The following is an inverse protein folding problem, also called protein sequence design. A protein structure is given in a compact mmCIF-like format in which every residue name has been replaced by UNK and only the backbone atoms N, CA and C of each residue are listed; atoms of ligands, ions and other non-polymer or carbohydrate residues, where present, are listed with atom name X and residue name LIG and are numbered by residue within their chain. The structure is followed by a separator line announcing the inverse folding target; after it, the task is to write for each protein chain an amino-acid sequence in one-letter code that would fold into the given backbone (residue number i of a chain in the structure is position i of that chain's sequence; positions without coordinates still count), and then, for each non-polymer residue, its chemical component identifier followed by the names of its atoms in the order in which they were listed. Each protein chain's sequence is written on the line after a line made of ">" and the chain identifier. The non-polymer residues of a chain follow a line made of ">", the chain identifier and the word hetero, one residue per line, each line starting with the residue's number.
data_IF_578958980126
#
_entry.id   IF_578958980126
#
_cell.length_a   1.000
_cell.length_b   1.000
_cell.length_c   1.000
_cell.angle_alpha   90.00
_cell.angle_beta   90.00
_cell.angle_gamma   90.00
#
_symmetry.space_group_name_H-M   'P 1'
#
loop_
_entity.id
_entity.type
_entity.pdbx_description
1 polymer ?
#
# COMPACT_ATOMS: atom_id res chain seq x y z
N UNK A 1 -41.21 18.09 -52.32
CA UNK A 1 -41.71 18.35 -51.12
C UNK A 1 -40.52 17.08 -50.31
N UNK A 2 -39.62 18.29 -49.77
CA UNK A 2 -38.36 17.75 -48.96
C UNK A 2 -38.75 17.66 -47.21
N UNK A 3 -38.84 16.25 -47.03
CA UNK A 3 -39.20 16.36 -44.88
C UNK A 3 -37.30 16.75 -44.56
N UNK A 4 -37.73 17.42 -43.58
CA UNK A 4 -37.04 17.85 -42.43
C UNK A 4 -36.36 16.45 -41.62
N UNK A 5 -34.91 16.48 -42.12
CA UNK A 5 -34.26 15.39 -41.04
C UNK A 5 -34.27 16.38 -39.96
N UNK A 6 -34.92 15.69 -38.66
CA UNK A 6 -34.52 16.05 -37.52
C UNK A 6 -33.91 15.21 -36.73
N UNK A 7 -32.55 15.72 -36.86
CA UNK A 7 -31.66 15.23 -35.46
C UNK A 7 -32.08 15.37 -34.45
N UNK A 8 -32.77 14.24 -33.78
CA UNK A 8 -32.61 14.01 -32.28
C UNK A 8 -31.52 14.39 -31.76
N UNK A 9 -30.32 15.02 -31.15
CA UNK A 9 -30.00 15.01 -30.53
C UNK A 9 -30.46 14.55 -29.13
N UNK A 10 -29.82 13.08 -28.82
CA UNK A 10 -30.58 12.32 -27.83
C UNK A 10 -29.25 12.72 -26.91
N UNK A 11 -29.87 14.01 -25.93
CA UNK A 11 -29.61 13.70 -24.79
C UNK A 11 -29.11 12.61 -23.94
N UNK A 12 -27.89 11.83 -23.98
CA UNK A 12 -27.67 10.62 -23.24
C UNK A 12 -26.96 11.65 -22.02
N UNK A 13 -27.89 11.32 -20.81
CA UNK A 13 -27.43 11.89 -19.45
C UNK A 13 -25.64 11.25 -19.18
N UNK A 14 -25.03 12.12 -19.19
CA UNK A 14 -24.07 11.48 -18.63
C UNK A 14 -23.89 10.47 -17.08
N UNK A 15 -23.17 9.37 -17.17
CA UNK A 15 -23.41 8.33 -16.47
C UNK A 15 -22.12 8.61 -15.68
N UNK A 16 -22.11 9.31 -14.42
CA UNK A 16 -21.89 8.75 -12.86
C UNK A 16 -22.21 8.09 -12.30
N UNK A 17 -21.14 6.59 -12.10
CA UNK A 17 -21.63 6.62 -10.71
C UNK A 17 -20.27 5.54 -9.86
N UNK A 18 -20.35 5.34 -8.50
CA UNK A 18 -19.97 4.81 -7.96
C UNK A 18 -20.30 3.47 -7.30
N UNK A 19 -19.34 2.57 -7.41
CA UNK A 19 -19.27 1.52 -7.50
C UNK A 19 -18.92 0.26 -6.23
N UNK A 20 -18.18 1.22 -5.50
CA UNK A 20 -17.65 -0.09 -4.26
C UNK A 20 -17.46 0.91 -2.95
N UNK A 21 -18.53 1.75 -2.93
CA UNK A 21 -19.07 2.67 -1.60
C UNK A 21 -20.34 2.87 -1.46
N UNK A 22 -20.95 2.19 -0.46
CA UNK A 22 -22.37 2.60 0.28
C UNK A 22 -22.49 4.48 0.76
N UNK A 23 -23.54 4.64 0.82
CA UNK A 23 -23.94 5.48 1.24
C UNK A 23 -24.07 5.28 2.86
N UNK A 24 -23.85 6.07 3.68
CA UNK A 24 -23.64 5.77 5.00
C UNK A 24 -22.49 4.64 5.49
N UNK A 25 -21.60 4.25 4.83
CA UNK A 25 -20.55 3.46 5.47
C UNK A 25 -19.72 4.02 6.15
N UNK A 26 -19.03 3.12 6.82
CA UNK A 26 -18.31 3.00 8.14
C UNK A 26 -17.03 2.71 7.72
N UNK A 27 -15.81 3.36 7.63
CA UNK A 27 -14.39 3.30 7.25
C UNK A 27 -13.42 3.31 8.16
N UNK A 28 -12.30 2.10 8.68
CA UNK A 28 -11.33 2.59 9.67
C UNK A 28 -10.27 3.22 9.15
N UNK A 29 -10.03 3.62 8.64
CA UNK A 29 -8.46 4.49 7.56
C UNK A 29 -9.01 5.37 6.89
N UNK A 30 -7.62 6.21 6.44
CA UNK A 30 -8.56 7.78 6.30
C UNK A 30 -8.60 7.73 4.68
N UNK A 31 -7.56 7.00 4.07
CA UNK A 31 -7.55 7.01 2.68
C UNK A 31 -8.67 6.14 1.84
N UNK A 32 -10.09 6.81 1.50
CA UNK A 32 -10.90 6.14 0.75
C UNK A 32 -10.59 6.03 -0.45
N UNK A 33 -10.41 4.66 -1.10
CA UNK A 33 -10.45 4.28 -3.16
C UNK A 33 -12.22 3.87 -3.37
N UNK A 34 -12.35 5.07 -4.19
CA UNK A 34 -13.61 4.84 -4.76
C UNK A 34 -13.46 4.27 -6.41
N UNK A 35 -14.29 3.32 -6.68
CA UNK A 35 -14.00 2.88 -8.10
C UNK A 35 -15.38 3.59 -9.11
N UNK A 36 -15.82 2.98 -9.94
CA UNK A 36 -17.13 3.69 -10.63
C UNK A 36 -16.50 3.99 -12.36
N UNK A 37 -17.95 4.28 -12.45
CA UNK A 37 -18.31 4.31 -13.88
C UNK A 37 -17.88 5.71 -14.51
N UNK A 38 -18.04 6.34 -15.79
CA UNK A 38 -18.26 8.34 -16.19
C UNK A 38 -18.08 7.72 -17.80
N UNK A 39 -19.17 8.90 -18.29
CA UNK A 39 -18.77 8.77 -19.80
C UNK A 39 -17.61 10.29 -20.24
N UNK A 40 -17.07 10.54 -19.28
CA UNK A 40 -15.93 11.45 -19.20
C UNK A 40 -14.37 11.05 -19.29
N UNK A 41 -13.68 12.09 -19.75
CA UNK A 41 -12.35 11.21 -19.64
C UNK A 41 -11.70 11.46 -18.44
N UNK A 42 -12.21 12.26 -17.64
CA UNK A 42 -11.60 12.15 -16.29
C UNK A 42 -12.84 12.67 -15.31
N UNK A 43 -12.27 12.61 -13.55
CA UNK A 43 -13.50 12.89 -12.68
C UNK A 43 -12.92 13.90 -11.85
N UNK A 44 -13.22 14.93 -10.94
CA UNK A 44 -12.88 15.81 -10.10
C UNK A 44 -13.74 14.85 -9.01
N UNK A 45 -13.02 14.30 -7.98
CA UNK A 45 -13.62 13.83 -6.23
C UNK A 45 -12.16 14.51 -5.13
N UNK A 46 -13.21 14.71 -3.76
CA UNK A 46 -12.51 15.15 -3.07
C UNK A 46 -13.82 15.41 -1.99
N UNK A 47 -12.70 16.09 -0.29
CA UNK A 47 -14.05 16.39 0.49
C UNK A 47 -14.70 18.15 0.22
N UNK A 48 -13.88 18.84 -0.88
CA UNK A 48 -14.92 20.18 -1.22
C UNK A 48 -13.91 20.36 -2.68
N UNK A 49 -14.84 21.45 -2.83
CA UNK A 49 -14.81 21.71 -4.49
C UNK A 49 -13.77 22.81 -4.72
N UNK A 50 -12.95 23.34 -3.48
CA UNK A 50 -11.81 24.04 -3.50
C UNK A 50 -10.47 23.12 -3.87
N UNK A 51 -10.58 21.39 -3.20
CA UNK A 51 -9.46 20.80 -3.15
C UNK A 51 -9.64 19.28 -3.71
N UNK A 52 -10.60 19.84 -4.68
CA UNK A 52 -10.70 18.64 -5.64
C UNK A 52 -9.57 17.70 -6.61
N UNK A 53 -9.19 16.55 -6.83
CA UNK A 53 -8.34 16.13 -7.44
C UNK A 53 -8.81 15.69 -8.38
N UNK A 54 -8.21 15.59 -9.60
CA UNK A 54 -8.48 15.24 -10.82
C UNK A 54 -7.99 13.80 -10.76
N UNK A 55 -8.83 13.14 -11.58
CA UNK A 55 -8.42 11.60 -11.87
C UNK A 55 -8.97 11.47 -13.43
N UNK A 56 -7.51 10.56 -14.07
CA UNK A 56 -7.83 9.83 -15.65
C UNK A 56 -9.35 8.68 -15.03
N UNK A 57 -10.02 8.80 -16.28
CA UNK A 57 -10.81 7.69 -16.67
C UNK A 57 -10.16 7.06 -17.89
N UNK A 58 -10.39 6.00 -18.32
CA UNK A 58 -10.08 4.84 -18.82
C UNK A 58 -11.39 3.96 -19.25
N UNK A 59 -11.43 3.94 -20.67
CA UNK A 59 -12.97 2.80 -20.48
C UNK A 59 -14.05 2.86 -20.11
N UNK A 60 -13.59 4.52 -20.05
CA UNK A 60 -15.27 4.67 -19.31
C UNK A 60 -15.40 4.29 -17.22
N UNK A 61 -14.20 3.77 -17.18
CA UNK A 61 -13.79 3.44 -15.29
C UNK A 61 -12.95 4.62 -15.14
N UNK A 62 -13.34 5.06 -13.31
CA UNK A 62 -12.44 5.55 -13.04
C UNK A 62 -11.94 5.15 -11.53
N UNK A 63 -10.90 5.47 -11.36
CA UNK A 63 -10.62 5.11 -9.63
C UNK A 63 -9.99 6.37 -9.14
N UNK A 64 -10.36 6.55 -8.01
CA UNK A 64 -10.08 7.78 -7.10
C UNK A 64 -9.67 7.55 -5.43
N UNK A 65 -8.92 8.35 -5.43
CA UNK A 65 -8.20 8.61 -3.88
C UNK A 65 -8.90 9.86 -3.09
N UNK A 66 -9.33 9.46 -2.05
CA UNK A 66 -10.16 10.76 -1.10
C UNK A 66 -9.69 10.78 0.08
N UNK A 67 -8.71 11.34 0.72
CA UNK A 67 -8.26 11.56 2.07
C UNK A 67 -9.65 12.16 2.89
N UNK A 68 -9.72 11.34 4.08
CA UNK A 68 -10.93 11.23 5.09
C UNK A 68 -10.70 12.23 6.58
N UNK A 69 -11.95 12.59 6.99
CA UNK A 69 -11.17 13.37 7.98
C UNK A 69 -12.01 12.66 9.37
N UNK A 70 -11.59 12.21 10.71
CA UNK A 70 -12.35 11.24 11.87
C UNK A 70 -13.71 12.48 11.65
N UNK A 71 -14.61 11.81 11.82
CA UNK A 71 -16.05 11.89 11.96
C UNK A 71 -16.75 11.54 10.85
N UNK A 72 -18.12 12.25 10.19
CA UNK A 72 -18.90 12.04 9.14
C UNK A 72 -17.96 12.75 8.18
N UNK A 73 -17.81 12.48 6.46
CA UNK A 73 -17.71 13.15 5.65
C UNK A 73 -18.55 12.84 4.17
N UNK A 74 -18.34 14.16 3.84
CA UNK A 74 -19.46 14.42 2.71
C UNK A 74 -18.13 14.26 1.47
N UNK A 75 -18.34 13.04 0.46
CA UNK A 75 -17.15 12.96 -0.73
C UNK A 75 -18.30 13.11 -1.77
N UNK A 76 -17.41 14.05 -2.59
CA UNK A 76 -17.67 15.23 -3.18
C UNK A 76 -16.93 14.24 -4.95
N UNK A 77 -17.84 13.82 -5.84
CA UNK A 77 -17.38 13.25 -7.10
C UNK A 77 -18.04 13.81 -8.62
N UNK A 78 -17.16 14.83 -9.09
CA UNK A 78 -17.99 15.40 -10.53
C UNK A 78 -17.51 14.78 -11.42
N UNK A 79 -17.93 14.29 -12.85
CA UNK A 79 -18.06 14.16 -14.09
C UNK A 79 -18.77 15.20 -14.85
N UNK A 80 -18.37 16.04 -15.62
CA UNK A 80 -18.64 17.08 -16.73
C UNK A 80 -19.80 17.74 -15.72
N UNK A 81 -20.97 17.79 -16.26
CA UNK A 81 -22.21 18.49 -15.32
C UNK A 81 -22.89 17.19 -14.55
N UNK A 82 -22.45 15.99 -14.26
CA UNK A 82 -22.82 15.52 -13.15
C UNK A 82 -21.99 15.36 -11.97
N UNK A 83 -22.92 15.47 -10.66
CA UNK A 83 -22.19 15.58 -9.17
C UNK A 83 -23.02 14.40 -8.51
N UNK A 84 -22.28 13.68 -7.89
CA UNK A 84 -22.24 12.51 -7.16
C UNK A 84 -21.86 12.89 -5.71
N UNK A 85 -22.51 12.86 -4.42
CA UNK A 85 -22.31 13.12 -3.36
C UNK A 85 -23.04 11.78 -2.01
N UNK A 86 -21.35 11.48 -1.84
CA UNK A 86 -21.44 10.09 -0.79
C UNK A 86 -21.77 10.41 0.44
N UNK A 87 -22.30 10.27 1.60
CA UNK A 87 -21.79 10.23 2.71
C UNK A 87 -20.86 9.24 3.34
N UNK A 88 -19.23 9.05 4.03
CA UNK A 88 -18.65 8.01 4.62
C UNK A 88 -18.35 8.43 5.94
N UNK A 89 -18.23 7.57 7.03
CA UNK A 89 -17.84 7.32 8.43
C UNK A 89 -16.91 7.66 8.38
N UNK A 90 -15.50 8.24 8.96
CA UNK A 90 -14.27 7.60 9.30
C UNK A 90 -14.13 7.19 10.97
N UNK A 91 -14.22 6.14 11.31
CA UNK A 91 -14.04 6.09 12.27
C UNK A 91 -12.83 5.52 12.69
N UNK A 92 -11.81 5.97 13.44
CA UNK A 92 -10.07 5.87 13.87
C UNK A 92 -10.35 4.14 14.83
N UNK A 93 -9.45 3.73 14.22
CA UNK A 93 -9.36 2.36 14.83
C UNK A 93 -8.92 2.58 16.28
N UNK A 94 -9.84 1.47 17.57
CA UNK A 94 -9.72 1.37 19.11
C UNK A 94 -9.04 0.28 18.64
N UNK A 95 -7.43 -0.01 19.26
CA UNK A 95 -7.06 -1.10 19.27
C UNK A 95 -5.87 -0.51 20.20
N UNK A 96 -5.38 -1.82 20.91
CA UNK A 96 -3.94 -1.53 21.69
C UNK A 96 -2.66 -1.63 20.39
N UNK A 97 -3.04 -2.79 19.29
CA UNK A 97 -1.71 -2.34 18.52
C UNK A 97 -1.66 -1.78 17.61
N UNK A 98 -0.25 -1.36 17.28
CA UNK A 98 0.14 -0.74 16.06
C UNK A 98 0.96 -1.01 15.44
N UNK A 99 0.44 -0.45 13.98
CA UNK A 99 2.16 -0.01 12.80
C UNK A 99 2.98 0.74 13.16
N UNK A 100 4.16 1.01 13.92
CA UNK A 100 5.30 2.40 14.03
C UNK A 100 5.98 2.36 12.65
N UNK A 101 5.94 3.82 12.49
CA UNK A 101 6.43 4.09 11.16
C UNK A 101 7.94 4.50 11.10
N UNK A 102 9.62 4.04 11.37
CA UNK A 102 10.64 4.23 11.48
C UNK A 102 11.34 5.04 10.48
N UNK A 103 11.86 6.20 10.67
CA UNK A 103 13.17 6.26 9.83
C UNK A 103 14.46 6.25 10.70
N UNK A 104 15.21 5.84 10.07
CA UNK A 104 16.55 5.09 10.68
C UNK A 104 17.83 6.14 9.72
N UNK A 105 18.04 7.24 10.58
CA UNK A 105 19.31 7.71 10.39
C UNK A 105 20.42 7.43 11.08
N UNK A 106 21.93 7.43 9.72
CA UNK A 106 23.14 7.28 10.27
C UNK A 106 23.87 8.51 11.41
N UNK A 107 24.38 8.68 12.53
CA UNK A 107 25.02 9.71 13.32
C UNK A 107 25.27 10.48 12.19
N UNK A 108 26.07 10.94 11.68
CA UNK A 108 27.03 11.72 10.31
C UNK A 108 26.07 11.92 9.78
N UNK A 109 25.32 11.76 9.12
CA UNK A 109 24.30 12.33 7.95
C UNK A 109 22.86 13.06 8.14
N UNK A 110 22.27 13.96 7.36
CA UNK A 110 21.00 14.40 7.54
C UNK A 110 19.96 13.24 7.06
N UNK A 111 18.64 13.86 7.59
CA UNK A 111 17.93 13.28 7.15
C UNK A 111 17.33 12.89 5.68
N UNK A 112 17.96 13.50 4.43
CA UNK A 112 17.52 13.39 3.53
C UNK A 112 17.68 11.94 2.98
N UNK A 113 16.85 11.78 2.28
CA UNK A 113 16.78 10.35 1.29
C UNK A 113 17.53 10.48 0.05
N UNK A 114 17.96 9.30 -0.84
CA UNK A 114 18.80 9.53 -2.19
C UNK A 114 17.84 9.66 -3.10
N UNK A 115 18.19 10.27 -3.98
CA UNK A 115 17.47 10.68 -5.57
C UNK A 115 18.51 11.92 -5.94
N UNK A 116 18.01 12.29 -7.39
CA UNK A 116 18.21 13.47 -7.86
C UNK A 116 18.70 14.61 -7.24
N UNK A 117 19.98 14.94 -7.73
CA UNK A 117 20.33 16.07 -6.83
C UNK A 117 19.44 17.64 -6.88
N UNK A 118 18.42 17.56 -7.96
CA UNK A 118 17.46 18.78 -8.03
C UNK A 118 16.11 18.68 -7.40
N UNK A 119 16.12 17.55 -6.65
CA UNK A 119 15.05 17.36 -5.87
C UNK A 119 14.94 17.73 -4.52
N UNK A 120 14.19 18.34 -3.85
CA UNK A 120 13.71 17.89 -2.49
C UNK A 120 13.65 16.66 -1.97
N UNK A 121 14.64 16.36 -1.09
CA UNK A 121 15.47 15.31 -0.64
C UNK A 121 15.05 15.30 0.55
N UNK A 122 14.19 16.57 1.59
CA UNK A 122 13.66 16.39 2.74
C UNK A 122 12.65 15.95 3.28
N UNK A 123 11.43 16.22 2.19
CA UNK A 123 9.88 15.27 2.00
C UNK A 123 10.06 14.12 2.63
N UNK A 124 10.56 13.12 2.86
CA UNK A 124 10.56 11.76 3.74
C UNK A 124 9.11 11.73 4.45
N UNK A 125 8.73 12.60 5.09
CA UNK A 125 8.09 12.35 5.94
C UNK A 125 6.41 12.33 5.30
N UNK A 126 6.44 13.30 4.59
CA UNK A 126 5.41 13.36 3.52
C UNK A 126 4.98 12.07 2.98
N UNK A 127 5.98 12.23 1.90
CA UNK A 127 6.07 10.42 0.93
C UNK A 127 5.40 9.43 1.94
N UNK A 128 6.17 9.16 3.44
CA UNK A 128 5.36 8.16 4.15
C UNK A 128 4.33 8.34 4.60
N UNK A 129 3.60 9.30 5.12
CA UNK A 129 2.82 9.49 5.58
C UNK A 129 1.54 9.15 4.25
N UNK A 130 2.02 9.15 2.80
CA UNK A 130 0.90 9.01 1.76
C UNK A 130 1.17 7.33 1.60
N UNK A 131 2.33 7.05 1.53
CA UNK A 131 2.93 5.97 0.94
C UNK A 131 1.70 4.81 2.61
N UNK A 132 2.28 4.71 3.35
CA UNK A 132 1.65 4.03 4.18
C UNK A 132 -0.46 4.05 4.40
N UNK A 133 -0.60 5.47 3.88
CA UNK A 133 -1.94 5.40 3.68
C UNK A 133 -2.40 4.67 2.41
N UNK A 134 -1.58 4.82 1.88
CA UNK A 134 -1.85 3.91 0.34
C UNK A 134 -1.89 2.37 0.63
N UNK A 135 -0.73 1.88 1.20
CA UNK A 135 -0.90 0.46 1.51
C UNK A 135 -1.84 0.28 2.68
N UNK A 136 -2.20 0.68 3.55
CA UNK A 136 -3.63 0.52 4.42
C UNK A 136 -5.09 0.72 3.80
N UNK A 137 -5.26 1.63 2.54
CA UNK A 137 -6.09 1.28 1.76
C UNK A 137 -6.01 0.42 0.94
N UNK A 138 -5.04 -0.33 0.24
CA UNK A 138 -5.03 -1.33 -0.71
C UNK A 138 -5.01 -2.36 0.32
N UNK A 139 -4.56 -3.11 1.47
CA UNK A 139 -5.03 -4.08 2.45
C UNK A 139 -6.26 -4.04 2.61
N UNK A 140 -7.16 -3.08 3.03
CA UNK A 140 -8.56 -2.83 2.84
C UNK A 140 -9.19 -3.24 1.97
N UNK A 141 -8.97 -3.20 1.01
CA UNK A 141 -9.55 -3.14 -0.45
C UNK A 141 -9.91 -4.20 -0.74
N UNK A 142 -8.41 -5.20 -0.39
CA UNK A 142 -8.44 -6.49 -0.45
C UNK A 142 -8.96 -7.55 0.53
N UNK A 143 -9.09 -7.02 1.76
CA UNK A 143 -10.03 -7.62 2.64
C UNK A 143 -11.02 -7.78 2.04
N UNK A 144 -12.08 -6.17 1.82
CA UNK A 144 -13.41 -6.45 1.41
C UNK A 144 -13.24 -7.31 0.18
N UNK A 145 -12.83 -7.49 -0.78
CA UNK A 145 -13.00 -8.45 -1.88
C UNK A 145 -13.02 -10.12 -1.65
N UNK A 146 -11.80 -10.02 -0.45
CA UNK A 146 -12.13 -11.89 0.19
C UNK A 146 -13.09 -12.01 1.27
N UNK A 147 -14.03 -10.97 1.31
CA UNK A 147 -15.25 -11.43 1.77
C UNK A 147 -15.40 -11.14 3.92
N UNK A 148 -14.44 -10.17 3.97
CA UNK A 148 -14.15 -10.12 5.39
C UNK A 148 -13.97 -8.70 5.86
N UNK A 149 -14.48 -7.79 4.98
CA UNK A 149 -14.77 -6.31 4.58
C UNK A 149 -13.13 -5.80 4.71
N UNK A 150 -13.72 -3.95 5.01
CA UNK A 150 -12.29 -3.10 5.18
C UNK A 150 -11.69 -3.26 5.89
N UNK A 151 -11.09 -4.14 6.24
CA UNK A 151 -9.89 -4.59 7.60
C UNK A 151 -8.72 -4.25 7.15
N UNK A 152 -7.87 -3.56 7.64
CA UNK A 152 -6.11 -3.22 7.23
C UNK A 152 -6.04 -2.82 8.94
N UNK A 153 -4.81 -3.01 8.65
CA UNK A 153 -3.83 -2.52 10.13
C UNK A 153 -3.58 -0.94 10.71
N UNK A 154 -3.70 -0.86 11.91
CA UNK A 154 -3.04 0.48 13.07
C UNK A 154 -2.51 0.91 12.52
N UNK A 155 -2.48 2.69 12.04
CA UNK A 155 -1.21 3.01 11.78
C UNK A 155 -1.34 4.26 12.48
N UNK A 156 -0.35 4.45 13.12
CA UNK A 156 0.07 5.96 14.63
C UNK A 156 -0.32 6.63 14.09
N UNK A 157 -1.25 7.70 14.20
CA UNK A 157 -1.49 8.82 13.74
C UNK A 157 -1.64 10.05 14.46
N UNK A 158 -0.85 11.59 14.16
CA UNK A 158 -0.69 12.32 15.21
C UNK A 158 -2.61 13.33 14.88
N UNK A 159 -2.37 14.82 15.43
CA UNK A 159 -3.86 15.33 15.97
C UNK A 159 -3.87 15.81 14.70
N UNK A 160 -3.34 16.31 13.89
CA UNK A 160 -3.89 16.44 12.16
C UNK A 160 -4.34 15.40 11.40
N UNK A 161 -3.89 14.44 11.85
CA UNK A 161 -4.10 13.11 10.64
C UNK A 161 -2.94 12.48 9.84
N UNK A 162 -2.07 13.01 10.87
CA UNK A 162 -0.47 12.11 9.35
C UNK A 162 -0.15 11.13 10.48
N UNK A 163 0.49 10.13 9.30
CA UNK A 163 1.02 9.36 9.99
C UNK A 163 2.22 9.73 10.53
N UNK A 164 2.35 9.35 12.11
CA UNK A 164 3.59 9.39 12.92
C UNK A 164 5.17 8.70 12.69
N UNK A 165 5.61 9.51 12.07
CA UNK A 165 6.97 9.37 11.97
C UNK A 165 7.92 9.00 12.88
N UNK A 166 8.60 8.09 13.40
CA UNK A 166 9.76 8.28 14.29
C UNK A 166 11.21 8.24 14.17
N UNK A 167 11.70 9.73 13.63
CA UNK A 167 13.03 9.59 13.28
C UNK A 167 14.03 9.45 14.14
N UNK A 168 14.65 8.22 13.97
CA UNK A 168 15.84 7.54 14.92
C UNK A 168 16.82 7.66 14.28
N UNK A 169 18.23 8.20 15.45
CA UNK A 169 19.40 8.50 14.69
C UNK A 169 20.26 7.30 15.71
N UNK A 170 20.60 6.43 15.18
CA UNK A 170 21.60 5.64 15.72
C UNK A 170 23.33 5.79 15.68
N UNK A 171 23.85 5.17 16.60
CA UNK A 171 25.42 5.75 16.84
C UNK A 171 26.05 4.48 16.43
N UNK A 172 25.72 4.91 14.85
CA UNK A 172 26.46 4.27 13.57
C UNK A 172 26.58 5.54 12.48
N UNK A 173 27.95 5.37 11.93
CA UNK A 173 28.25 5.93 10.77
C UNK A 173 27.40 5.23 9.78
N UNK A 174 26.92 6.14 8.25
CA UNK A 174 26.56 5.87 7.66
C UNK A 174 27.00 4.89 6.62
N UNK A 175 28.56 5.00 6.06
CA UNK A 175 29.65 4.31 5.68
C UNK A 175 29.27 2.83 6.74
N UNK A 176 29.73 2.89 7.77
CA UNK A 176 29.51 1.49 8.53
C UNK A 176 28.20 0.84 7.85
N UNK A 177 27.16 1.57 8.15
CA UNK A 177 25.72 0.39 8.15
C UNK A 177 25.86 0.43 6.10
N UNK A 178 26.72 1.38 5.32
CA UNK A 178 26.44 0.89 4.23
C UNK A 178 27.22 -0.30 4.00
N UNK A 179 28.61 -0.66 4.49
CA UNK A 179 29.26 -1.87 4.36
C UNK A 179 28.74 -3.49 5.02
N UNK A 180 27.13 -2.65 5.90
CA UNK A 180 26.53 -4.19 6.35
C UNK A 180 25.77 -4.78 5.07
N UNK A 181 25.20 -6.00 5.01
CA UNK A 181 24.76 -6.75 3.98
C UNK A 181 23.15 -6.55 4.78
N UNK A 182 21.87 -7.27 3.75
CA UNK A 182 20.43 -6.56 4.58
C UNK A 182 19.86 -7.32 5.61
N UNK A 183 20.84 -8.47 5.65
CA UNK A 183 20.17 -9.28 6.95
C UNK A 183 20.81 -9.17 8.03
N UNK A 184 22.54 -8.75 7.90
CA UNK A 184 22.94 -7.80 9.04
C UNK A 184 21.94 -6.91 9.92
N UNK A 185 21.51 -5.40 8.65
CA UNK A 185 20.82 -4.91 9.21
C UNK A 185 19.25 -5.29 9.58
N UNK A 186 19.24 -6.24 8.99
CA UNK A 186 18.20 -6.81 9.42
C UNK A 186 17.67 -7.07 11.16
N UNK A 187 18.29 -7.79 11.60
CA UNK A 187 19.07 -8.47 12.45
C UNK A 187 19.46 -7.37 13.30
N UNK A 188 20.06 -6.49 13.15
CA UNK A 188 20.11 -5.35 14.11
C UNK A 188 19.39 -4.47 14.24
N UNK A 189 18.62 -4.21 13.45
CA UNK A 189 17.52 -2.84 13.56
C UNK A 189 16.48 -4.24 14.38
N UNK A 190 16.14 -4.97 14.09
CA UNK A 190 14.80 -5.86 14.51
C UNK A 190 15.70 -5.60 16.39
N UNK A 191 16.57 -5.91 16.90
CA UNK A 191 16.75 -6.22 18.10
C UNK A 191 16.59 -4.71 18.99
N UNK A 192 16.72 -3.68 18.06
CA UNK A 192 17.67 -2.15 18.73
C UNK A 192 15.99 -1.87 18.37
N UNK A 193 14.89 -2.19 17.33
CA UNK A 193 13.28 -1.31 17.58
C UNK A 193 12.70 -2.13 18.67
N UNK A 194 12.78 -3.76 18.85
CA UNK A 194 11.93 -4.38 19.91
C UNK A 194 12.06 -3.40 20.69
N UNK A 195 13.48 -3.11 21.23
CA UNK A 195 13.05 -2.51 22.93
C UNK A 195 12.66 -1.30 22.89
N UNK A 196 12.31 -0.01 21.55
CA UNK A 196 11.63 0.67 22.15
C UNK A 196 10.22 0.86 21.62
N UNK A 197 9.75 -0.48 20.66
CA UNK A 197 8.98 -0.55 20.30
C UNK A 197 7.94 -2.33 20.64
N UNK A 198 7.58 -2.87 21.88
CA UNK A 198 7.90 -3.74 22.15
C UNK A 198 6.56 -4.77 20.78
N UNK A 199 7.24 -5.83 20.05
CA UNK A 199 6.44 -6.40 19.19
C UNK A 199 5.29 -7.53 19.29
N UNK A 200 5.13 -7.49 20.59
CA UNK A 200 3.82 -8.42 21.26
C UNK A 200 2.75 -7.64 20.87
N UNK A 201 2.71 -5.86 20.72
CA UNK A 201 1.79 -5.18 20.56
C UNK A 201 2.24 -3.85 19.51
N UNK A 202 3.23 -4.28 18.93
CA UNK A 202 3.88 -3.08 17.83
C UNK A 202 4.42 -4.45 16.69
N UNK A 203 4.07 -3.68 15.84
CA UNK A 203 5.23 -3.76 14.51
C UNK A 203 5.64 -2.58 13.72
N UNK A 204 6.90 -2.75 13.50
CA UNK A 204 7.59 -1.76 12.70
C UNK A 204 7.69 -1.70 11.07
N UNK A 205 7.46 -0.44 10.63
CA UNK A 205 7.67 -0.55 9.09
C UNK A 205 8.82 0.68 9.16
N UNK A 206 10.11 -0.10 8.74
CA UNK A 206 11.40 0.64 8.98
C UNK A 206 12.15 1.20 7.59
N UNK A 207 12.45 2.44 7.64
CA UNK A 207 12.88 2.82 5.75
C UNK A 207 14.57 3.68 6.30
N UNK A 208 15.44 3.00 5.84
CA UNK A 208 16.47 3.29 6.19
C UNK A 208 17.26 4.63 5.06
N UNK A 209 17.32 5.90 6.22
CA UNK A 209 17.67 7.16 5.01
C UNK A 209 18.67 7.21 4.77
N UNK A 210 19.81 6.34 5.23
CA UNK A 210 21.09 5.94 4.84
C UNK A 210 21.38 5.48 3.33
N UNK A 211 20.52 4.75 2.96
CA UNK A 211 20.98 4.05 1.82
C UNK A 211 20.88 4.79 1.07
N UNK A 212 22.14 4.09 0.02
CA UNK A 212 22.38 5.38 -1.21
C UNK A 212 22.65 4.37 -2.32
N UNK A 213 22.53 5.22 -3.46
CA UNK A 213 22.04 4.43 -5.11
C UNK A 213 23.61 5.19 -5.34
N UNK A 214 24.63 3.74 -5.56
CA UNK A 214 26.00 3.86 -6.11
C UNK A 214 25.74 4.48 -7.67
N UNK A 215 26.05 5.49 -8.00
CA UNK A 215 25.90 5.66 -9.34
C UNK A 215 27.25 4.95 -10.72
N UNK A 216 28.28 4.72 -10.09
CA UNK A 216 29.36 4.12 -11.10
C UNK A 216 28.85 2.91 -11.12
N UNK A 217 28.34 2.00 -9.83
CA UNK A 217 28.33 0.15 -9.99
C UNK A 217 27.47 -0.02 -9.71
N UNK A 218 26.02 0.56 -9.89
CA UNK A 218 24.70 0.62 -10.51
C UNK A 218 23.94 -0.73 -9.36
N UNK A 219 24.60 -0.02 -7.81
CA UNK A 219 23.57 -0.77 -6.84
C UNK A 219 23.81 0.19 -5.88
N UNK A 220 22.39 -0.54 -5.29
CA UNK A 220 21.66 0.05 -3.75
C UNK A 220 22.74 -0.06 -2.94
N UNK A 221 23.01 0.79 -1.61
CA UNK A 221 24.14 0.76 -0.64
C UNK A 221 22.76 0.87 0.36
N UNK A 222 23.41 -0.06 1.28
CA UNK A 222 22.39 -0.37 2.56
C UNK A 222 20.57 -0.52 2.11
N UNK A 223 20.30 -1.15 0.86
CA UNK A 223 19.32 -1.32 0.36
C UNK A 223 18.49 -2.95 0.55
N UNK A 224 17.78 -2.82 0.99
CA UNK A 224 17.06 -4.15 1.31
C UNK A 224 15.36 -3.73 1.42
N UNK A 225 14.96 -5.15 1.12
CA UNK A 225 13.38 -5.39 1.75
C UNK A 225 13.47 -6.35 2.19
N UNK A 226 13.29 -6.40 3.80
CA UNK A 226 12.90 -7.58 4.81
C UNK A 226 11.89 -7.75 5.86
N UNK A 227 10.66 -8.76 5.48
CA UNK A 227 10.17 -8.65 6.57
C UNK A 227 10.08 -9.86 7.27
N UNK A 228 9.66 -10.09 8.60
CA UNK A 228 9.32 -11.04 9.51
C UNK A 228 9.61 -11.06 10.99
N UNK A 229 8.44 -11.78 12.05
CA UNK A 229 8.41 -11.00 13.42
C UNK A 229 7.69 -9.98 13.19
N UNK A 230 8.66 -8.68 14.29
CA UNK A 230 8.08 -7.60 14.24
C UNK A 230 8.49 -6.41 13.19
N UNK A 231 9.41 -7.04 12.31
CA UNK A 231 9.53 -5.95 11.85
C UNK A 231 10.20 -6.22 9.82
N UNK A 232 9.49 -5.15 8.91
CA UNK A 232 9.70 -4.68 7.84
C UNK A 232 10.78 -3.91 7.49
N UNK A 233 11.69 -3.63 6.91
CA UNK A 233 13.07 -2.91 6.87
C UNK A 233 13.24 -2.73 5.26
N UNK A 234 13.51 -1.71 4.77
CA UNK A 234 13.29 -1.51 3.28
C UNK A 234 14.43 0.07 3.40
N UNK A 235 15.09 -0.11 2.11
CA UNK A 235 16.21 1.04 1.74
C UNK A 235 15.02 2.48 1.17
N UNK A 236 15.43 3.63 1.55
CA UNK A 236 14.64 4.37 1.18
C UNK A 236 15.37 5.20 -0.28
N UNK A 237 16.52 4.66 -0.88
CA UNK A 237 16.98 5.04 -2.23
C UNK A 237 16.04 5.69 -3.57
N UNK A 238 14.83 4.65 -3.31
CA UNK A 238 13.99 5.17 -4.28
C UNK A 238 12.53 6.08 -3.99
N UNK A 239 12.63 6.46 -2.67
CA UNK A 239 11.49 7.08 -2.74
C UNK A 239 11.31 9.32 -3.02
N UNK A 240 12.44 9.22 -4.07
CA UNK A 240 12.92 10.05 -4.93
C UNK A 240 11.35 9.75 -5.85
N UNK A 241 10.57 8.87 -6.07
CA UNK A 241 9.87 8.58 -7.48
C UNK A 241 8.28 8.44 -6.84
N UNK A 242 8.16 8.66 -5.25
CA UNK A 242 7.03 8.64 -4.46
C UNK A 242 6.30 9.91 -4.28
N UNK A 243 4.65 9.89 -4.42
CA UNK A 243 3.70 11.06 -4.33
C UNK A 243 4.32 12.21 -2.94
N UNK A 244 4.29 13.14 -2.90
CA UNK A 244 4.27 13.81 -1.45
C UNK A 244 3.21 14.07 -0.87
N UNK A 245 1.90 14.47 -1.33
CA UNK A 245 0.69 14.50 -1.03
C UNK A 245 -0.10 13.39 -1.70
N UNK A 246 -1.29 12.92 -1.17
CA UNK A 246 -2.39 12.64 -1.68
C UNK A 246 -2.80 12.76 -3.23
N UNK A 247 -2.94 14.09 -3.08
CA UNK A 247 -2.85 14.81 -4.53
C UNK A 247 -2.38 14.74 -5.26
N UNK A 248 -0.77 13.83 -5.19
CA UNK A 248 -0.02 13.25 -6.62
C UNK A 248 -0.07 12.36 -6.65
N UNK A 249 -1.01 11.97 -5.91
CA UNK A 249 -1.01 10.00 -6.21
C UNK A 249 -1.32 9.47 -8.15
N UNK A 250 -2.84 10.78 -8.51
CA UNK A 250 -2.12 10.28 -9.86
C UNK A 250 -1.15 10.78 -10.80
N UNK A 251 -0.64 11.72 -10.58
CA UNK A 251 0.47 12.77 -11.42
C UNK A 251 1.68 11.53 -11.33
N UNK A 252 2.00 10.69 -10.24
CA UNK A 252 3.16 9.87 -9.83
C UNK A 252 3.08 8.71 -10.89
N UNK A 253 1.58 8.12 -10.86
CA UNK A 253 1.75 6.90 -11.59
C UNK A 253 1.17 7.32 -12.88
N UNK A 254 1.19 8.65 -13.31
CA UNK A 254 1.00 8.67 -14.90
C UNK A 254 2.32 9.11 -15.49
N UNK A 255 3.54 9.30 -14.85
CA UNK A 255 4.82 9.66 -15.29
C UNK A 255 5.60 8.55 -16.01
N UNK A 256 5.33 8.46 -17.35
CA UNK A 256 5.64 7.86 -18.38
C UNK A 256 7.24 7.91 -18.40
N UNK A 257 8.28 8.59 -18.18
CA UNK A 257 9.59 8.84 -18.13
C UNK A 257 10.39 8.09 -17.82
N UNK A 258 11.21 7.45 -18.74
CA UNK A 258 12.40 6.95 -18.45
C UNK A 258 13.64 7.44 -17.12
N UNK A 259 13.71 6.10 -16.28
CA UNK A 259 14.18 6.62 -15.02
C UNK A 259 15.98 6.82 -15.52
N UNK A 260 16.64 7.76 -15.32
CA UNK A 260 17.96 8.38 -15.67
C UNK A 260 18.87 7.76 -14.56
N UNK A 261 19.44 6.11 -14.26
CA UNK A 261 20.26 6.12 -13.52
C UNK A 261 21.51 6.39 -13.01
N UNK A 262 21.89 7.35 -13.82
CA UNK A 262 22.73 8.43 -13.60
C UNK A 262 22.08 9.66 -12.44
N UNK A 263 20.84 9.94 -12.31
CA UNK A 263 20.45 10.74 -11.57
C UNK A 263 19.84 9.77 -10.37
N UNK A 264 18.99 8.83 -10.09
CA UNK A 264 18.66 8.02 -8.93
C UNK A 264 18.75 6.34 -9.25
N UNK A 265 17.74 6.25 -8.19
CA UNK A 265 18.06 4.66 -8.27
C UNK A 265 16.69 3.88 -9.03
N UNK A 266 16.61 2.93 -10.43
CA UNK A 266 15.43 2.36 -10.65
C UNK A 266 15.28 1.09 -9.52
N UNK A 267 13.83 0.84 -8.97
CA UNK A 267 13.67 0.00 -7.93
C UNK A 267 12.15 -0.30 -8.96
N UNK A 268 11.78 -0.24 -10.20
CA UNK A 268 10.59 0.01 -11.15
C UNK A 268 10.57 -1.78 -11.22
N UNK A 269 11.05 -2.57 -11.18
CA UNK A 269 10.56 -4.35 -11.33
C UNK A 269 11.00 -4.83 -12.53
N UNK A 270 12.08 -3.72 -12.60
CA UNK A 270 12.26 -4.54 -14.63
C UNK A 270 11.58 -3.41 -15.37
N UNK A 271 10.77 -2.22 -15.13
CA UNK A 271 9.58 -1.45 -16.07
C UNK A 271 10.50 -0.34 -16.42
N UNK A 272 11.52 0.29 -15.40
CA UNK A 272 12.61 1.30 -16.21
C UNK A 272 11.60 2.70 -15.96
N UNK A 273 10.68 3.00 -15.34
CA UNK A 273 10.17 4.63 -15.65
C UNK A 273 9.42 4.81 -14.22
N UNK A 274 8.79 5.88 -13.95
CA UNK A 274 8.71 6.83 -12.84
C UNK A 274 7.60 6.71 -11.90
N UNK A 275 6.66 6.30 -13.02
CA UNK A 275 5.37 5.22 -12.54
C UNK A 275 5.81 4.04 -12.06
N UNK A 276 6.63 3.56 -12.18
CA UNK A 276 6.30 2.09 -11.91
C UNK A 276 7.37 1.89 -10.54
N UNK A 277 8.26 2.63 -10.17
CA UNK A 277 9.19 2.60 -9.07
C UNK A 277 8.65 2.61 -8.25
N UNK A 278 7.39 3.92 -7.86
CA UNK A 278 6.68 3.66 -6.57
C UNK A 278 5.55 2.41 -6.52
N UNK A 279 5.25 1.74 -7.58
CA UNK A 279 5.08 0.45 -7.70
C UNK A 279 5.02 -0.33 -7.30
N UNK A 280 5.94 -0.43 -7.37
CA UNK A 280 7.01 -1.91 -7.10
C UNK A 280 7.37 -1.06 -5.64
N UNK A 281 8.08 -0.55 -5.34
CA UNK A 281 8.69 -0.12 -3.60
C UNK A 281 7.71 0.13 -2.30
N UNK A 282 6.77 0.96 -3.25
CA UNK A 282 5.42 0.85 -1.93
C UNK A 282 4.70 -0.57 -1.84
N UNK A 283 4.47 -1.64 -2.88
CA UNK A 283 4.00 -2.62 -3.06
C UNK A 283 4.87 -3.48 -2.45
N UNK A 284 6.09 -3.03 -2.39
CA UNK A 284 7.07 -4.40 -1.60
C UNK A 284 7.40 -4.10 -0.17
N UNK A 285 7.08 -2.60 0.33
CA UNK A 285 6.66 -2.31 1.73
C UNK A 285 5.49 -3.41 2.13
N UNK A 286 4.18 -3.30 1.45
CA UNK A 286 3.06 -4.33 2.02
C UNK A 286 3.25 -5.60 2.10
N UNK A 287 4.18 -5.99 1.17
CA UNK A 287 4.51 -7.37 1.35
C UNK A 287 5.56 -7.78 2.41
N UNK A 288 6.53 -6.76 2.67
CA UNK A 288 7.08 -7.15 3.90
C UNK A 288 6.29 -7.10 5.05
N UNK A 289 5.43 -5.98 5.28
CA UNK A 289 4.35 -6.15 6.18
C UNK A 289 3.50 -7.41 6.64
N UNK A 290 3.13 -7.79 5.25
CA UNK A 290 2.65 -9.24 5.07
C UNK A 290 3.31 -10.28 5.99
N UNK A 291 4.79 -10.55 5.78
CA UNK A 291 5.09 -10.93 6.45
C UNK A 291 5.23 -10.82 7.63
N UNK A 292 5.66 -9.35 8.42
CA UNK A 292 5.52 -8.83 9.79
C UNK A 292 3.81 -9.28 10.50
N UNK A 293 2.90 -9.49 9.66
CA UNK A 293 1.41 -10.00 9.71
C UNK A 293 1.23 -11.44 9.59
N UNK A 294 2.30 -12.03 9.72
CA UNK A 294 2.68 -14.09 9.96
C UNK A 294 2.54 -14.84 8.27
N UNK A 295 2.35 -13.41 7.16
CA UNK A 295 2.18 -14.28 5.97
C UNK A 295 3.30 -15.04 5.28
N UNK A 296 3.19 -16.10 4.39
CA UNK A 296 4.24 -16.43 3.90
C UNK A 296 4.27 -15.98 2.19
N UNK A 297 5.18 -16.59 1.17
CA UNK A 297 4.98 -16.35 -0.06
C UNK A 297 3.44 -17.31 -0.32
N UNK A 298 3.11 -16.54 -1.76
CA UNK A 298 1.85 -17.12 -2.48
C UNK A 298 2.41 -17.19 -3.87
N UNK A 299 1.48 -18.46 -4.13
CA UNK A 299 1.78 -18.63 -5.68
C UNK A 299 1.09 -17.98 -6.46
N UNK A 300 0.18 -17.63 -6.04
CA UNK A 300 -0.75 -16.77 -7.06
C UNK A 300 0.13 -15.44 -7.44
N UNK A 301 1.03 -15.32 -8.46
CA UNK A 301 1.23 -14.33 -8.96
C UNK A 301 0.87 -12.89 -9.24
N UNK A 302 -0.56 -12.46 -8.92
CA UNK A 302 -0.84 -11.07 -8.10
C UNK A 302 -1.35 -11.06 -7.10
N UNK A 303 -0.65 -12.36 -6.19
CA UNK A 303 -0.80 -12.13 -4.62
C UNK A 303 0.30 -10.95 -4.40
N UNK A 304 -0.32 -10.40 -3.07
CA UNK A 304 0.52 -9.11 -2.53
C UNK A 304 2.05 -8.97 -1.91
N UNK A 305 2.10 -11.04 -1.81
CA UNK A 305 2.47 -12.30 -1.15
C UNK A 305 3.33 -12.66 -2.29
N UNK A 306 3.44 -12.23 -3.29
CA UNK A 306 4.16 -12.93 -4.59
C UNK A 306 4.70 -11.75 -5.05
N UNK A 307 4.97 -11.53 -6.55
CA UNK A 307 5.27 -10.37 -7.23
C UNK A 307 4.42 -9.87 -7.76
N UNK A 308 2.87 -10.19 -7.54
CA UNK A 308 1.77 -9.33 -7.58
C UNK A 308 2.10 -7.96 -6.73
N UNK A 309 2.74 -7.56 -5.87
CA UNK A 309 2.92 -6.36 -5.12
C UNK A 309 3.43 -5.29 -6.12
N UNK A 310 4.30 -5.68 -7.41
CA UNK A 310 4.33 -4.57 -8.86
C UNK A 310 3.27 -4.00 -9.07
N UNK A 311 2.08 -4.81 -8.89
CA UNK A 311 0.73 -4.16 -9.35
C UNK A 311 -0.07 -3.27 -8.15
N UNK A 312 0.79 -2.59 -7.29
CA UNK A 312 -0.27 -2.15 -6.40
C UNK A 312 -0.69 -0.99 -6.95
N UNK A 313 0.28 0.00 -7.85
CA UNK A 313 -1.06 0.80 -8.90
C UNK A 313 -1.69 0.81 -9.24
N UNK A 314 -2.11 -0.57 -9.81
CA UNK A 314 -3.63 -0.72 -10.31
C UNK A 314 -4.48 -0.26 -9.67
N UNK A 315 -4.65 -0.04 -7.85
CA UNK A 315 -5.77 0.69 -7.20
C UNK A 315 -5.91 1.59 -7.08
N UNK A 316 -4.95 2.40 -7.60
CA UNK A 316 -5.20 3.63 -7.93
C UNK A 316 -5.23 4.67 -9.35
N UNK A 317 -5.19 4.02 -10.83
CA UNK A 317 -5.12 4.23 -11.68
C UNK A 317 -6.11 2.90 -12.62
N UNK A 318 -6.65 3.95 -13.65
CA UNK A 318 -6.96 2.65 -14.59
C UNK A 318 -6.33 2.66 -16.08
N UNK A 319 -5.21 3.21 -15.85
CA UNK A 319 -4.22 3.15 -17.11
C UNK A 319 -2.59 3.08 -16.91
N UNK A 320 -2.15 2.25 -16.96
CA UNK A 320 -0.66 1.83 -16.92
C UNK A 320 0.45 2.88 -18.14
N UNK A 321 1.22 3.75 -18.33
CA UNK A 321 1.92 4.31 -19.01
C UNK A 321 2.91 3.37 -19.84
N UNK A 322 3.25 3.45 -21.00
CA UNK A 322 4.07 2.55 -21.37
C UNK A 322 5.45 2.35 -20.27
N UNK A 323 6.02 1.00 -20.09
CA UNK A 323 7.34 0.80 -19.81
C UNK A 323 8.34 0.99 -20.71
N UNK A 324 10.03 1.53 -20.44
CA UNK A 324 11.22 1.98 -20.72
C UNK A 324 11.07 1.07 -22.06
N UNK A 325 11.28 1.61 -23.44
CA UNK A 325 11.57 0.99 -24.56
C UNK A 325 10.39 0.72 -25.26
N UNK A 326 9.15 0.28 -24.67
CA UNK A 326 7.57 0.40 -24.83
C UNK A 326 7.04 1.47 -25.66
N UNK A 327 5.70 1.32 -26.45
CA UNK A 327 4.99 2.72 -27.54
C UNK A 327 3.80 3.23 -26.45
N UNK A 328 3.43 1.82 -26.02
CA UNK A 328 2.12 2.12 -25.63
C UNK A 328 2.05 1.49 -24.23
N UNK A 329 0.79 2.14 -23.70
CA UNK A 329 0.45 1.94 -22.27
C UNK A 329 -0.73 0.90 -22.12
N UNK A 330 -1.40 0.73 -20.75
CA UNK A 330 -2.25 -0.35 -20.75
C UNK A 330 -3.47 -0.05 -20.15
N UNK A 331 -4.43 0.09 -20.36
CA UNK A 331 -5.76 0.19 -19.93
C UNK A 331 -5.97 -1.08 -18.29
N UNK A 332 -5.93 -0.35 -17.18
CA UNK A 332 -5.79 -1.73 -16.22
C UNK A 332 -7.23 -1.33 -15.75
N UNK A 333 -7.83 -2.47 -15.07
CA UNK A 333 -8.78 -2.79 -14.30
C UNK A 333 -8.36 -2.95 -12.43
N UNK A 334 -9.21 -2.20 -11.57
CA UNK A 334 -9.29 -2.99 -10.08
C UNK A 334 -9.07 -3.96 -9.78
N UNK A 335 -9.52 -5.33 -11.15
CA UNK A 335 -9.30 -6.66 -11.37
C UNK A 335 -8.26 -7.17 -11.54
N UNK A 336 -7.39 -6.56 -12.39
CA UNK A 336 -5.85 -6.48 -12.11
C UNK A 336 -5.28 -5.82 -11.22
N UNK A 337 -5.31 -5.35 -10.14
CA UNK A 337 -4.89 -5.01 -9.04
C UNK A 337 -4.01 -6.58 -8.00
N UNK A 338 -2.74 -5.71 -7.55
CA UNK A 338 -2.25 -6.84 -6.17
C UNK A 338 -3.70 -6.91 -4.88
N UNK A 339 -3.54 -8.27 -4.39
CA UNK A 339 -4.64 -8.24 -3.99
C UNK A 339 -3.89 -9.53 -2.43
N UNK A 340 -4.39 -9.87 -1.06
CA UNK A 340 -4.01 -11.06 -0.20
C UNK A 340 -5.26 -12.33 -0.73
N UNK A 341 -4.23 -13.34 -0.98
CA UNK A 341 -4.89 -14.51 -1.01
C UNK A 341 -6.15 -14.98 -0.17
N UNK A 342 -7.00 -15.60 -0.92
CA UNK A 342 -8.04 -15.98 -0.03
C UNK A 342 -7.73 -16.55 1.12
N UNK A 343 -6.71 -17.36 1.34
CA UNK A 343 -5.85 -18.18 2.41
C UNK A 343 -5.51 -17.13 3.38
N UNK A 344 -4.82 -16.20 3.00
CA UNK A 344 -3.75 -15.06 3.80
C UNK A 344 -4.91 -14.07 4.09
N UNK A 345 -5.92 -13.37 3.15
CA UNK A 345 -7.25 -12.91 3.98
C UNK A 345 -7.90 -13.48 4.37
N UNK A 346 -8.13 -14.56 5.01
CA UNK A 346 -8.71 -15.61 5.98
C UNK A 346 -8.07 -15.59 7.22
N UNK A 347 -6.12 -15.80 7.32
CA UNK A 347 -5.94 -15.21 8.45
C UNK A 347 -5.57 -14.01 8.93
N UNK A 348 -5.35 -13.41 7.91
CA UNK A 348 -5.37 -11.46 8.18
C UNK A 348 -6.78 -11.44 8.93
N UNK A 349 -7.90 -11.69 8.87
CA UNK A 349 -9.18 -11.71 9.45
C UNK A 349 -9.13 -12.23 11.01
N UNK A 350 -8.87 -12.80 11.42
CA UNK A 350 -8.03 -13.51 12.64
C UNK A 350 -7.12 -12.67 13.11
N UNK A 351 -6.57 -12.27 12.63
CA UNK A 351 -4.99 -11.96 12.82
C UNK A 351 -5.28 -10.34 13.99
N UNK A 352 -4.72 -9.87 15.23
CA UNK A 352 -4.98 -9.01 15.72
C UNK A 352 -5.07 -7.70 15.44
N UNK A 353 -3.98 -7.05 14.68
CA UNK A 353 -3.49 -6.05 13.56
C UNK A 353 -5.18 -5.84 12.82
N UNK A 354 -5.53 -6.66 12.56
CA UNK A 354 -6.70 -6.58 11.25
C UNK A 354 -8.07 -6.45 12.31
N UNK A 355 -8.23 -6.13 13.61
CA UNK A 355 -9.20 -6.20 14.21
C UNK A 355 -9.27 -4.51 14.74
N UNK A 356 -10.23 -3.91 13.96
CA UNK A 356 -10.13 -2.28 14.15
C UNK A 356 -10.91 -1.98 15.91
N UNK A 357 -11.73 -2.68 15.69
CA UNK A 357 -12.59 -2.43 16.96
C UNK A 357 -11.85 -3.20 18.06
N UNK A 358 -11.09 -3.77 18.15
CA UNK A 358 -10.34 -5.02 19.62
C UNK A 358 -10.39 -6.30 19.27
N UNK A 359 -8.81 -6.70 19.30
CA UNK A 359 -9.17 -8.15 19.43
C UNK A 359 -9.93 -9.12 20.75
N UNK A 360 -11.08 -9.45 20.33
CA UNK A 360 -12.29 -10.46 21.35
C UNK A 360 -11.70 -11.90 21.60
N UNK A 361 -10.39 -12.31 20.26
CA UNK A 361 -9.68 -13.41 20.84
C UNK A 361 -9.40 -13.99 21.92
N UNK A 362 -8.68 -15.17 22.42
CA UNK A 362 -7.83 -15.37 23.57
C UNK A 362 -6.81 -15.50 22.73
N UNK A 363 -5.74 -14.70 23.41
CA UNK A 363 -4.41 -14.59 23.29
C UNK A 363 -3.79 -16.26 23.57
N UNK A 364 -3.38 -17.02 22.22
CA UNK A 364 -3.09 -18.24 22.30
C UNK A 364 -1.37 -18.42 23.38
N UNK A 365 -1.31 -19.30 24.68
CA UNK A 365 -0.37 -19.69 24.84
C UNK A 365 0.64 -20.48 23.95
N UNK A 366 1.49 -19.97 23.60
CA UNK A 366 2.64 -20.32 22.57
C UNK A 366 3.04 -21.80 23.31
N UNK A 367 2.92 -22.55 25.07
CA UNK A 367 3.11 -23.67 25.43
C UNK A 367 1.79 -24.98 25.10
N UNK A 368 1.08 -24.58 23.96
CA UNK A 368 0.37 -25.50 23.68
C UNK A 368 -0.25 -25.39 22.21
N UNK A 369 0.56 -25.92 20.82
CA UNK A 369 0.30 -25.72 19.77
C UNK A 369 -0.39 -26.15 19.39
N UNK A 370 -1.14 -25.85 17.91
CA UNK A 370 -2.11 -26.84 17.42
C UNK A 370 -1.46 -28.62 16.80
N UNK A 371 -2.03 -29.19 16.65
CA UNK A 371 -1.02 -30.53 16.22
C UNK A 371 -1.85 -31.36 14.85
N UNK A 372 -1.32 -31.55 14.04
CA UNK A 372 -1.23 -31.94 12.73
C UNK A 372 -1.07 -33.29 12.90
N UNK A 373 -1.77 -34.86 12.78
CA UNK A 373 -1.48 -35.86 12.61
C UNK A 373 -1.73 -36.79 11.38
N UNK A 374 -1.79 -37.95 11.02
CA UNK A 374 -2.22 -38.56 9.72
C UNK A 374 -2.53 -39.50 9.84
N UNK A 375 -4.09 -39.66 10.80
CA UNK A 375 -4.91 -41.19 10.81
C UNK A 375 -5.67 -41.91 9.93
N UNK A 376 -5.03 -42.62 8.85
CA UNK A 376 -6.14 -43.93 8.39
C UNK A 376 -6.20 -43.10 7.09
N UNK A 377 -5.38 -42.27 6.53
CA UNK A 377 -5.40 -41.46 5.47
C UNK A 377 -6.64 -40.12 5.69
N UNK A 378 -6.90 -39.67 6.55
CA UNK A 378 -7.35 -38.26 6.96
C UNK A 378 -6.12 -37.78 7.90
N UNK A 379 -6.73 -36.05 7.37
CA UNK A 379 -5.41 -35.12 8.18
C UNK A 379 -6.29 -34.93 9.53
N UNK A 380 -5.61 -35.10 10.48
CA UNK A 380 -6.41 -34.47 12.10
C UNK A 380 -5.83 -33.85 12.45
N UNK A 381 -6.62 -32.40 12.51
CA UNK A 381 -6.46 -31.10 13.18
C UNK A 381 -6.61 -30.94 14.36
N UNK A 382 -5.94 -30.87 15.89
CA UNK A 382 -6.41 -30.63 16.88
C UNK A 382 -6.00 -29.55 17.31
N UNK A 383 -6.82 -28.48 18.43
CA UNK A 383 -6.05 -27.32 19.13
C UNK A 383 -6.73 -27.36 20.48
N UNK A 384 -6.13 -27.33 21.05
CA UNK A 384 -6.77 -27.24 22.44
C UNK A 384 -7.82 -26.35 23.14
N UNK A 385 -7.74 -25.04 22.23
CA UNK A 385 -8.72 -23.81 22.93
C UNK A 385 -9.21 -23.41 21.20
N UNK A 386 -9.58 -24.81 20.56
CA UNK A 386 -10.37 -24.52 19.08
C UNK A 386 -9.95 -23.83 18.01
N UNK A 387 -9.80 -24.46 16.68
CA UNK A 387 -9.35 -23.80 15.69
C UNK A 387 -9.74 -22.83 14.60
N UNK A 388 -9.72 -21.62 14.54
CA UNK A 388 -10.18 -20.75 13.88
C UNK A 388 -9.93 -20.54 12.64
N UNK A 389 -9.08 -21.38 11.68
CA UNK A 389 -9.03 -21.50 10.67
C UNK A 389 -7.60 -22.96 10.03
N UNK A 390 -8.29 -22.85 9.20
CA UNK A 390 -7.59 -24.22 8.27
C UNK A 390 -7.44 -24.20 7.49
N UNK A 391 -6.17 -24.17 7.06
CA UNK A 391 -5.90 -23.66 4.91
C UNK A 391 -4.94 -24.48 4.80
N UNK A 392 -5.07 -25.25 3.40
CA UNK A 392 -4.52 -26.14 3.05
C UNK A 392 -3.76 -25.46 1.36
N UNK A 393 -2.30 -25.58 1.44
CA UNK A 393 -1.73 -25.07 0.57
C UNK A 393 -1.00 -26.33 -0.44
N UNK A 394 -0.96 -26.44 -1.14
CA UNK A 394 -0.10 -27.24 -2.20
C UNK A 394 1.09 -26.38 -2.33
N UNK A 395 2.13 -27.05 -1.70
CA UNK A 395 3.63 -26.33 -2.68
C UNK A 395 4.06 -26.46 -3.59
N UNK A 396 3.98 -25.23 -4.14
CA UNK A 396 4.85 -25.37 -5.60
C UNK A 396 6.37 -25.27 -5.15
N UNK A 397 6.91 -25.88 -6.65
CA UNK A 397 8.34 -25.60 -6.16
C UNK A 397 9.01 -24.36 -6.33
N UNK A 398 9.46 -24.09 -5.20
CA UNK A 398 10.72 -22.82 -5.10
C UNK A 398 11.29 -22.27 -5.94
N UNK A 399 10.84 -21.43 -6.93
CA UNK A 399 11.75 -21.48 -8.07
C UNK A 399 13.15 -20.30 -8.60
#
# INVERSE_FOLDING_TARGET
>A
MLAPFIFAVLNRPFHLQITNVAAGETVRYPLLLLRGTTDAKEILAGLNWKSVVKFPATDGKFQAAVELKPGPNMVLVASGRDTVKIKVDYVPMKTPYAVRTVYLLAKDESSEFDGPAWMDRTHWGEKLDVALKMMQAVAAESMKEAGYGRKTFPLEFDKKGKVVVHAIRVDETGANLRAMDGNALWGRFHGELEKQFPYDVNKVCGVMAFTRWDRRSQKGLAHTALGGGGLGLFGGAAMYTWPTTIADIPKVFSDARPIDTQAGMDDSGLRGTMWASPATTIGAMLHEMGHTFGLPHSTDSRSTMSRGFDLFNRRFVTYEPPRKGGTEGVAVGYEDATHWDPIEAARLNLFPWFQPDGYHGVRFPSALPPRVTFEEGDIVVSAPYGLGLVGAVREGKEG
#
